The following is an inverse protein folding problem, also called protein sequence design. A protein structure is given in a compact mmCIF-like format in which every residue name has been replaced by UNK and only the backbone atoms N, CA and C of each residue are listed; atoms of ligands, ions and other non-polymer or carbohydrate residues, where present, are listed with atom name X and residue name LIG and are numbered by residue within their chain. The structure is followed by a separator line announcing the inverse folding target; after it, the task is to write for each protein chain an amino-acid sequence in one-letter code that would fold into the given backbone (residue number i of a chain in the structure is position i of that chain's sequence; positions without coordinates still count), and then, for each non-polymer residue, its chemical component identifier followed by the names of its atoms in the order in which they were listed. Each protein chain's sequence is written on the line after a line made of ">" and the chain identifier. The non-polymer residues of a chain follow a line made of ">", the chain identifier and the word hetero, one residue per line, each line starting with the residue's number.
data_IF_239020645094
#
_entry.id   IF_239020645094
#
_cell.length_a   1.000
_cell.length_b   1.000
_cell.length_c   1.000
_cell.angle_alpha   90.00
_cell.angle_beta   90.00
_cell.angle_gamma   90.00
#
_symmetry.space_group_name_H-M   'P 1'
#
loop_
_entity.id
_entity.type
_entity.pdbx_description
1 polymer ?
#
# COMPACT_ATOMS: atom_id res chain seq x y z
N UNK A 1 4.29 -18.09 -10.27
CA UNK A 1 3.06 -18.05 -10.93
C UNK A 1 2.25 -17.06 -10.56
N UNK A 2 1.71 -17.46 -9.02
CA UNK A 2 0.51 -16.43 -8.45
C UNK A 2 1.22 -14.65 -8.47
N UNK A 3 2.75 -14.83 -7.99
CA UNK A 3 3.28 -13.65 -7.91
C UNK A 3 3.38 -12.59 -8.95
N UNK A 4 3.66 -13.21 -10.42
CA UNK A 4 3.65 -12.26 -11.56
C UNK A 4 2.59 -11.42 -11.38
N UNK A 5 1.39 -12.09 -11.59
CA UNK A 5 -0.17 -11.55 -11.44
C UNK A 5 -0.33 -10.75 -10.16
N UNK A 6 0.42 -11.10 -8.99
CA UNK A 6 0.02 -10.05 -7.69
C UNK A 6 0.48 -9.33 -7.94
N UNK A 7 1.69 -8.66 -8.84
CA UNK A 7 2.93 -7.99 -8.81
C UNK A 7 2.23 -7.33 -9.94
N UNK A 8 2.28 -7.79 -11.12
CA UNK A 8 1.61 -6.58 -12.28
C UNK A 8 0.23 -6.05 -11.56
N UNK A 9 -0.49 -6.66 -10.57
CA UNK A 9 -1.31 -6.03 -10.22
C UNK A 9 -1.43 -4.99 -8.87
N UNK A 10 -0.37 -5.31 -8.32
CA UNK A 10 0.31 -3.99 -7.67
C UNK A 10 1.00 -3.22 -8.51
N UNK A 11 1.54 -3.11 -9.57
CA UNK A 11 1.83 -1.77 -10.18
C UNK A 11 0.68 -1.54 -10.30
N UNK A 12 -0.44 -1.57 -10.86
CA UNK A 12 -1.85 -0.90 -11.39
C UNK A 12 -2.21 -1.65 -12.30
N UNK A 13 -1.86 -2.72 -13.21
CA UNK A 13 -2.83 -3.50 -13.96
C UNK A 13 -4.04 -4.78 -13.59
N UNK A 14 -5.28 -4.16 -14.08
CA UNK A 14 -6.25 -4.57 -13.72
C UNK A 14 -6.68 -6.29 -14.19
N UNK A 15 -6.89 -6.94 -13.90
CA UNK A 15 -7.23 -8.17 -14.21
C UNK A 15 -7.96 -8.04 -15.15
N UNK A 16 -8.63 -7.72 -15.28
CA UNK A 16 -9.26 -7.30 -17.09
C UNK A 16 -8.54 -6.85 -17.86
N UNK A 17 -7.54 -5.92 -17.56
CA UNK A 17 -6.43 -5.78 -18.73
C UNK A 17 -5.16 -7.00 -19.47
N UNK A 18 -5.08 -7.25 -17.75
CA UNK A 18 -4.19 -8.70 -17.85
C UNK A 18 -5.25 -10.11 -18.52
N UNK A 19 -6.24 -10.27 -18.54
CA UNK A 19 -6.90 -11.35 -19.16
C UNK A 19 -6.75 -10.65 -20.58
N UNK A 20 -7.21 -9.40 -20.86
CA UNK A 20 -7.07 -8.69 -22.45
C UNK A 20 -5.75 -9.04 -23.24
N UNK A 21 -4.77 -9.06 -21.84
CA UNK A 21 -3.33 -9.07 -22.52
C UNK A 21 -2.91 -10.05 -23.10
N UNK A 22 -3.21 -11.49 -22.46
CA UNK A 22 -2.92 -12.91 -21.89
C UNK A 22 -3.74 -13.15 -23.35
N UNK A 23 -4.79 -13.01 -23.57
CA UNK A 23 -5.86 -13.41 -24.13
C UNK A 23 -6.49 -14.64 -23.92
N UNK A 24 -7.20 -14.14 -22.46
CA UNK A 24 -7.60 -14.79 -21.67
C UNK A 24 -9.19 -14.68 -21.44
N UNK A 25 -10.40 -15.40 -21.34
CA UNK A 25 -11.52 -14.58 -21.24
C UNK A 25 -11.38 -13.71 -19.95
N UNK A 26 -12.10 -13.17 -19.63
CA UNK A 26 -12.74 -12.11 -18.33
C UNK A 26 -12.69 -13.21 -17.40
N UNK A 27 -12.23 -12.67 -15.70
CA UNK A 27 -11.79 -12.75 -14.66
C UNK A 27 -11.17 -14.36 -14.71
N UNK A 28 -10.43 -14.83 -15.76
CA UNK A 28 -9.33 -15.81 -15.98
C UNK A 28 -8.27 -15.39 -14.76
N UNK A 29 -7.65 -14.50 -14.94
CA UNK A 29 -6.40 -13.72 -13.97
C UNK A 29 -6.64 -14.26 -12.75
N UNK A 30 -8.23 -13.35 -12.40
CA UNK A 30 -8.39 -13.62 -11.17
C UNK A 30 -8.70 -15.28 -10.58
N UNK A 31 -9.63 -15.56 -11.23
CA UNK A 31 -9.69 -17.13 -10.97
C UNK A 31 -8.19 -18.13 -11.09
N UNK A 32 -7.09 -17.86 -11.85
CA UNK A 32 -6.22 -18.45 -11.62
C UNK A 32 -5.46 -18.33 -10.07
N UNK A 33 -5.59 -17.12 -9.04
CA UNK A 33 -5.62 -17.08 -7.52
C UNK A 33 -5.64 -17.72 -6.84
N UNK A 34 -6.52 -18.46 -7.39
CA UNK A 34 -7.22 -19.49 -6.25
C UNK A 34 -6.96 -20.98 -7.23
N UNK A 35 -6.60 -21.21 -7.75
CA UNK A 35 -5.92 -22.46 -8.46
C UNK A 35 -4.50 -22.96 -7.19
N UNK A 36 -4.57 -24.34 -7.04
CA UNK A 36 -2.97 -24.42 -6.88
C UNK A 36 -2.15 -24.64 -7.52
N UNK A 37 -2.27 -24.88 -9.08
CA UNK A 37 -1.77 -25.71 -9.95
C UNK A 37 -2.22 -24.89 -11.29
N UNK A 38 -1.03 -24.86 -12.14
CA UNK A 38 -1.76 -24.50 -13.54
C UNK A 38 -0.91 -25.35 -14.56
N UNK A 39 -1.71 -25.51 -16.17
CA UNK A 39 -1.16 -25.56 -16.83
C UNK A 39 -0.22 -25.25 -17.42
N UNK A 40 1.08 -25.78 -18.43
CA UNK A 40 2.52 -25.14 -18.04
C UNK A 40 2.26 -24.20 -19.51
N UNK A 41 1.45 -24.44 -20.62
CA UNK A 41 0.84 -23.28 -21.39
C UNK A 41 0.53 -21.82 -20.54
N UNK A 42 -0.54 -22.28 -19.87
CA UNK A 42 -0.85 -20.92 -19.07
C UNK A 42 0.18 -20.18 -18.38
N UNK A 43 1.43 -21.21 -17.90
CA UNK A 43 2.50 -20.43 -17.24
C UNK A 43 3.20 -19.62 -17.98
N UNK A 44 3.36 -20.19 -18.98
CA UNK A 44 4.43 -19.38 -20.05
C UNK A 44 3.49 -18.15 -20.51
N UNK A 45 2.31 -18.22 -21.44
CA UNK A 45 1.68 -17.10 -21.58
C UNK A 45 1.51 -15.82 -20.21
N UNK A 46 1.45 -16.39 -19.11
CA UNK A 46 2.22 -15.33 -17.71
C UNK A 46 2.55 -15.23 -18.14
N UNK A 47 3.82 -15.78 -17.87
CA UNK A 47 5.89 -15.65 -17.66
C UNK A 47 5.49 -13.83 -18.78
N UNK A 48 5.32 -14.41 -20.07
CA UNK A 48 5.59 -13.57 -21.08
C UNK A 48 5.01 -12.36 -20.85
N UNK A 49 4.06 -12.39 -20.69
CA UNK A 49 3.07 -10.90 -20.20
C UNK A 49 3.68 -10.02 -19.24
N UNK A 50 4.45 -10.99 -18.09
CA UNK A 50 4.89 -9.95 -16.91
C UNK A 50 6.36 -9.70 -17.77
N UNK A 51 7.15 -10.37 -18.18
CA UNK A 51 8.18 -9.95 -18.85
C UNK A 51 8.37 -8.75 -19.14
N UNK A 52 7.10 -8.67 -20.55
CA UNK A 52 6.57 -7.73 -21.20
C UNK A 52 6.61 -6.10 -20.39
N UNK A 53 5.54 -6.19 -19.27
CA UNK A 53 4.93 -5.08 -18.38
C UNK A 53 5.51 -5.04 -17.53
N UNK A 54 5.95 -5.44 -16.85
CA UNK A 54 6.98 -5.42 -15.48
C UNK A 54 7.80 -3.78 -15.07
N UNK A 55 8.53 -3.30 -16.13
CA UNK A 55 8.35 -1.76 -16.02
C UNK A 55 8.13 -0.87 -16.91
N UNK A 56 6.58 -1.13 -17.13
CA UNK A 56 5.42 -0.90 -18.15
C UNK A 56 4.39 -0.35 -17.26
N UNK A 57 4.11 0.90 -17.07
CA UNK A 57 2.98 1.62 -16.40
C UNK A 57 1.72 0.86 -17.57
N UNK A 58 0.71 0.82 -16.78
CA UNK A 58 -0.89 0.71 -17.09
C UNK A 58 -1.35 2.13 -17.86
N UNK A 59 -2.67 1.85 -19.18
CA UNK A 59 -2.90 2.89 -19.85
C UNK A 59 -3.28 3.59 -18.33
N UNK A 60 -3.53 5.33 -18.43
CA UNK A 60 -4.26 5.92 -17.61
C UNK A 60 -4.85 7.36 -18.45
N UNK A 61 -5.23 7.78 -19.84
CA UNK A 61 -5.16 9.06 -20.24
C UNK A 61 -6.57 8.90 -20.16
N UNK A 62 -7.51 8.14 -19.81
CA UNK A 62 -8.69 8.25 -18.98
C UNK A 62 -9.19 8.06 -17.57
N UNK A 63 -10.71 8.90 -17.53
CA UNK A 63 -11.10 8.97 -16.00
C UNK A 63 -10.90 7.08 -15.39
N UNK A 64 -11.47 5.83 -16.62
CA UNK A 64 -11.93 4.70 -16.11
C UNK A 64 -10.40 3.80 -15.62
N UNK A 65 -9.76 4.44 -16.47
CA UNK A 65 -8.18 3.52 -16.66
C UNK A 65 -7.87 4.21 -15.41
N UNK A 66 -7.72 5.78 -15.09
CA UNK A 66 -7.22 5.67 -13.59
C UNK A 66 -7.76 4.91 -12.28
N UNK A 67 -9.12 5.09 -12.50
CA UNK A 67 -9.53 4.35 -11.41
C UNK A 67 -9.45 3.10 -11.21
N UNK A 68 -9.35 2.10 -12.57
CA UNK A 68 -8.89 0.82 -12.30
C UNK A 68 -7.61 0.90 -11.76
N UNK A 69 -6.75 1.58 -12.54
CA UNK A 69 -4.89 1.44 -11.96
C UNK A 69 -4.85 1.53 -10.28
N UNK A 70 -6.04 2.86 -9.75
CA UNK A 70 -6.19 3.05 -8.27
C UNK A 70 -6.91 2.17 -7.39
N UNK A 71 -7.65 1.15 -8.09
CA UNK A 71 -8.68 -0.03 -7.28
C UNK A 71 -7.25 -1.29 -7.72
N UNK A 72 -6.70 -1.52 -8.28
CA UNK A 72 -6.18 -2.57 -8.58
C UNK A 72 -5.08 -2.28 -7.49
N UNK A 73 -3.97 -0.94 -7.34
CA UNK A 73 -3.30 -0.73 -5.84
C UNK A 73 -3.45 -0.82 -4.85
N UNK A 74 -4.80 -0.20 -4.36
CA UNK A 74 -5.47 -0.18 -3.57
C UNK A 74 -6.08 -2.12 -2.61
N UNK A 75 -6.37 -2.52 -4.06
CA UNK A 75 -6.90 -4.56 -3.56
C UNK A 75 -5.57 -4.83 -3.05
N UNK A 76 -4.39 -4.79 -4.34
CA UNK A 76 -2.66 -5.13 -3.68
C UNK A 76 -2.04 -4.95 -2.49
N UNK A 77 -2.45 -3.41 -2.31
CA UNK A 77 -2.26 -3.17 -0.40
C UNK A 77 -2.79 -3.68 0.58
N UNK A 78 -4.34 -3.85 0.19
CA UNK A 78 -4.98 -4.88 1.64
C UNK A 78 -4.72 -6.13 1.42
N UNK A 79 -4.17 -6.92 0.29
CA UNK A 79 -3.77 -8.12 0.37
C UNK A 79 -2.17 -8.31 0.37
N UNK A 80 -1.07 -7.14 0.72
CA UNK A 80 0.16 -7.22 0.98
C UNK A 80 0.99 -7.91 -0.87
N UNK A 81 0.24 -7.53 -1.64
CA UNK A 81 0.74 -7.89 -2.40
C UNK A 81 2.12 -6.76 -3.09
N UNK A 82 3.30 -7.52 -3.33
CA UNK A 82 4.75 -6.48 -3.54
C UNK A 82 4.52 -6.27 -5.28
N UNK A 83 5.00 -5.11 -6.27
CA UNK A 83 5.35 -4.84 -7.04
C UNK A 83 6.18 -5.67 -8.08
N UNK A 84 6.52 -5.71 -9.25
CA UNK A 84 7.36 -6.26 -9.71
C UNK A 84 8.71 -5.73 -9.37
N UNK A 85 9.18 -4.74 -9.16
CA UNK A 85 10.15 -3.97 -8.59
C UNK A 85 10.55 -4.01 -7.72
N UNK A 86 9.75 -4.70 -6.47
CA UNK A 86 9.87 -5.30 -5.43
C UNK A 86 11.15 -6.60 -5.26
N UNK A 87 10.72 -7.07 -6.30
CA UNK A 87 11.21 -8.88 -6.37
C UNK A 87 12.57 -8.58 -6.50
N UNK A 88 14.04 -9.32 -6.38
CA UNK A 88 15.23 -9.40 -7.52
C UNK A 88 15.17 -10.91 -8.28
N UNK A 89 14.72 -11.44 -7.78
CA UNK A 89 13.71 -13.18 -8.39
C UNK A 89 12.75 -13.62 -8.06
N UNK A 90 11.62 -12.75 -8.81
CA UNK A 90 10.23 -13.40 -8.68
C UNK A 90 9.52 -14.63 -7.89
N UNK A 91 10.47 -15.90 -8.73
CA UNK A 91 10.45 -16.86 -8.78
C UNK A 91 11.24 -17.59 -7.53
N UNK A 92 12.17 -17.26 -7.35
CA UNK A 92 13.40 -17.68 -6.53
C UNK A 92 13.40 -17.45 -4.96
N UNK A 93 12.71 -16.03 -5.13
CA UNK A 93 12.96 -15.17 -3.62
C UNK A 93 11.41 -15.59 -2.58
N UNK A 94 11.65 -15.82 -1.56
CA UNK A 94 10.68 -16.90 -0.76
C UNK A 94 9.48 -15.80 -0.58
N UNK A 95 10.29 -13.85 -0.16
CA UNK A 95 9.64 -13.12 -0.16
C UNK A 95 10.48 -11.71 -0.88
N UNK A 96 9.25 -10.58 -1.20
CA UNK A 96 10.10 -9.39 -1.84
C UNK A 96 11.34 -9.28 -1.20
N UNK A 97 12.51 -8.66 -1.98
CA UNK A 97 13.29 -7.89 -1.37
C UNK A 97 12.43 -6.88 -0.80
N UNK A 98 13.59 -6.32 0.20
CA UNK A 98 12.48 -5.07 1.30
C UNK A 98 13.07 -3.83 0.13
N UNK A 99 11.58 -3.68 -0.46
CA UNK A 99 11.76 -2.69 -1.36
C UNK A 99 10.12 -2.45 -1.47
N UNK A 100 9.86 -1.75 -0.16
CA UNK A 100 9.32 -0.90 -0.47
C UNK A 100 10.38 0.22 -0.48
N UNK A 101 10.61 0.84 -1.82
CA UNK A 101 12.24 2.04 -1.54
C UNK A 101 10.75 3.41 -0.92
N UNK A 102 11.93 3.98 -0.55
CA UNK A 102 10.58 4.55 0.78
C UNK A 102 10.03 5.76 0.33
N UNK A 103 8.82 5.51 0.47
CA UNK A 103 8.07 6.73 0.41
C UNK A 103 8.83 7.58 0.35
N UNK A 104 9.18 8.78 -0.49
CA UNK A 104 9.98 9.83 -0.21
C UNK A 104 8.94 10.62 0.38
N UNK A 105 9.61 10.55 2.07
CA UNK A 105 8.53 11.67 2.74
C UNK A 105 9.21 12.92 2.89
N UNK A 106 8.09 13.65 2.21
CA UNK A 106 8.81 15.32 3.14
C UNK A 106 8.57 15.76 4.23
N UNK A 107 9.94 15.54 4.86
CA UNK A 107 10.06 15.86 6.47
C UNK A 107 9.99 17.17 6.50
N UNK A 108 9.84 17.93 6.08
CA UNK A 108 8.97 19.06 6.11
C UNK A 108 7.68 19.20 6.21
N UNK A 109 6.44 18.57 5.52
CA UNK A 109 5.46 18.62 5.88
C UNK A 109 5.22 17.59 7.37
N UNK A 110 6.19 16.46 7.38
CA UNK A 110 6.51 15.72 8.95
C UNK A 110 6.42 16.32 9.69
N UNK A 111 7.30 17.74 9.54
CA UNK A 111 7.21 18.64 10.34
C UNK A 111 6.36 19.37 11.03
N UNK A 112 5.91 19.63 9.81
CA UNK A 112 5.32 20.84 10.22
C UNK A 112 3.50 20.55 10.72
N UNK A 113 3.18 18.80 10.19
CA UNK A 113 2.49 17.96 11.28
C UNK A 113 2.45 17.76 13.02
N UNK A 114 3.79 17.42 12.73
CA UNK A 114 4.46 17.48 14.13
C UNK A 114 4.00 19.03 15.12
N UNK A 115 4.50 20.08 14.54
CA UNK A 115 4.71 21.55 15.06
C UNK A 115 3.33 21.51 14.97
N UNK A 116 2.15 21.35 14.60
CA UNK A 116 0.88 21.58 14.18
C UNK A 116 0.32 22.63 13.34
N UNK A 117 1.05 22.52 12.42
CA UNK A 117 0.57 23.35 10.74
C UNK A 117 -0.50 22.51 10.80
N UNK A 118 -1.46 22.66 9.10
CA UNK A 118 -2.23 22.53 8.89
C UNK A 118 -2.13 22.05 7.45
N UNK A 119 -1.95 20.83 6.94
CA UNK A 119 -0.73 20.30 5.71
C UNK A 119 -2.56 19.62 4.98
N UNK A 120 -3.15 20.20 4.19
CA UNK A 120 -4.20 19.23 3.49
C UNK A 120 -3.87 18.41 2.56
N UNK A 121 -2.70 18.84 1.93
CA UNK A 121 -1.93 17.88 0.81
C UNK A 121 -0.91 16.75 1.34
N UNK A 122 -0.82 16.34 2.54
CA UNK A 122 0.22 15.25 3.42
C UNK A 122 -0.39 14.04 2.81
N UNK A 123 0.71 13.31 2.62
CA UNK A 123 0.36 11.71 2.18
C UNK A 123 0.10 10.68 3.43
N UNK A 124 -0.60 10.21 3.04
CA UNK A 124 -0.38 8.47 4.14
C UNK A 124 0.64 8.11 5.06
N UNK A 125 1.60 8.40 4.26
CA UNK A 125 3.16 8.18 4.96
C UNK A 125 3.69 9.15 5.81
N UNK A 126 3.31 10.11 5.42
CA UNK A 126 3.68 11.41 5.95
C UNK A 126 3.04 11.99 7.65
N UNK A 127 1.23 11.38 7.26
CA UNK A 127 1.09 11.29 8.50
C UNK A 127 0.78 10.36 9.75
N UNK A 128 1.06 8.98 9.11
CA UNK A 128 1.99 8.49 9.68
C UNK A 128 2.87 8.57 10.67
N UNK A 129 4.10 8.68 10.08
CA UNK A 129 5.53 9.45 10.89
C UNK A 129 5.07 10.94 11.62
N UNK A 130 4.44 11.26 11.23
CA UNK A 130 3.82 12.40 12.37
C UNK A 130 3.24 11.66 13.46
N UNK A 131 2.24 10.98 13.49
CA UNK A 131 1.89 10.12 14.42
C UNK A 131 2.76 9.24 15.22
N UNK A 132 3.52 8.63 14.28
CA UNK A 132 4.63 7.66 15.40
C UNK A 132 5.90 9.03 16.12
N UNK A 133 6.22 10.55 15.45
CA UNK A 133 6.95 10.67 16.70
C UNK A 133 5.86 11.94 17.14
N UNK A 134 4.88 11.61 17.26
CA UNK A 134 3.74 12.36 18.62
C UNK A 134 3.88 11.18 19.76
N UNK A 135 3.53 9.65 19.24
CA UNK A 135 3.57 9.27 20.25
C UNK A 135 4.78 8.73 20.59
N UNK A 136 5.95 8.99 19.92
CA UNK A 136 7.08 8.53 20.43
C UNK A 136 7.09 9.62 21.58
N UNK A 137 6.87 11.23 21.37
CA UNK A 137 7.01 12.21 22.39
C UNK A 137 5.98 11.96 23.14
N UNK A 138 5.19 11.02 23.72
CA UNK A 138 4.42 10.76 24.84
C UNK A 138 2.66 11.20 24.34
N UNK A 139 2.28 11.55 23.67
CA UNK A 139 1.11 11.87 23.24
C UNK A 139 0.22 11.20 22.96
N UNK A 140 -0.91 10.90 23.53
CA UNK A 140 -2.07 10.43 23.62
C UNK A 140 -2.94 10.25 22.63
N UNK A 141 -3.73 9.51 22.09
CA UNK A 141 -4.79 8.76 20.76
C UNK A 141 -5.26 10.54 20.37
N UNK A 142 -5.81 10.68 21.40
CA UNK A 142 -6.67 12.03 21.46
C UNK A 142 -5.96 13.42 21.76
N UNK A 143 -4.86 13.72 22.02
CA UNK A 143 -3.76 14.76 21.60
C UNK A 143 -3.51 14.77 20.72
N UNK A 144 -2.79 13.40 19.87
CA UNK A 144 -2.76 13.13 19.00
C UNK A 144 -3.49 13.65 17.58
N UNK A 145 -4.51 13.33 17.73
CA UNK A 145 -5.83 13.41 17.10
C UNK A 145 -6.34 14.99 17.10
N UNK A 146 -6.42 15.70 18.52
CA UNK A 146 -6.49 17.07 18.17
C UNK A 146 -5.29 17.83 17.70
N UNK A 147 -4.03 17.62 17.83
CA UNK A 147 -3.02 18.31 17.09
C UNK A 147 -3.04 17.81 15.59
N UNK A 148 -3.78 17.10 15.44
CA UNK A 148 -3.56 16.50 13.84
C UNK A 148 -4.63 17.02 13.14
N UNK A 149 -5.85 17.62 13.50
CA UNK A 149 -7.09 17.76 13.05
C UNK A 149 -7.64 16.51 12.35
N UNK A 150 -7.53 15.42 12.85
CA UNK A 150 -8.28 14.07 13.05
C UNK A 150 -9.00 13.63 14.01
N UNK A 151 -10.11 12.43 13.58
CA UNK A 151 -10.32 11.54 14.66
C UNK A 151 -9.53 10.76 15.47
N UNK A 152 -9.71 10.59 16.81
CA UNK A 152 -9.44 9.44 17.80
C UNK A 152 -8.98 8.24 17.30
N UNK A 153 -10.04 7.91 16.74
CA UNK A 153 -10.65 6.43 15.78
C UNK A 153 -9.20 6.69 14.26
N UNK A 154 -9.56 7.09 13.62
CA UNK A 154 -7.85 7.46 12.88
C UNK A 154 -7.19 6.90 12.99
N UNK A 155 -5.99 7.68 14.25
CA UNK A 155 -4.91 7.56 14.73
C UNK A 155 -5.01 6.37 15.32
N UNK A 156 -6.16 5.61 16.03
CA UNK A 156 -5.86 4.16 16.38
C UNK A 156 -6.08 3.57 15.80
N UNK A 157 -6.33 3.30 14.39
CA UNK A 157 -6.45 2.58 13.34
C UNK A 157 -4.98 2.71 12.76
N UNK A 158 -4.37 3.88 12.25
CA UNK A 158 -3.06 4.24 12.16
C UNK A 158 -1.96 3.44 12.72
N UNK A 159 -1.94 3.46 14.20
CA UNK A 159 -0.95 2.97 14.72
C UNK A 159 -1.52 1.34 14.80
N UNK A 160 -2.49 0.69 14.87
CA UNK A 160 -2.95 -0.66 15.00
C UNK A 160 -1.91 -1.01 13.49
N UNK A 161 -2.39 -0.35 12.61
CA UNK A 161 -2.07 -1.14 11.14
C UNK A 161 -0.45 -1.01 10.83
N UNK A 162 0.25 0.27 11.49
CA UNK A 162 1.48 0.47 11.21
C UNK A 162 2.56 -0.95 12.86
N UNK A 163 1.47 -0.88 14.02
CA UNK A 163 2.03 -2.35 14.79
C UNK A 163 2.84 -0.77 16.23
N UNK A 164 2.13 0.09 16.04
CA UNK A 164 2.55 1.18 16.77
C UNK A 164 2.01 1.19 18.01
N UNK A 165 2.75 0.80 19.30
CA UNK A 165 2.31 0.64 20.48
C UNK A 165 1.39 1.79 21.28
N UNK A 166 0.71 1.79 21.78
CA UNK A 166 0.09 2.75 22.58
C UNK A 166 0.95 3.99 23.50
N UNK A 167 1.08 5.16 23.51
CA UNK A 167 2.07 5.83 24.13
C UNK A 167 0.90 5.52 25.86
N UNK A 168 1.51 5.01 26.84
CA UNK A 168 0.85 5.33 28.17
C UNK A 168 0.24 6.68 28.38
N UNK A 169 -0.86 7.41 28.31
CA UNK A 169 -1.26 8.44 28.48
C UNK A 169 -0.60 8.98 29.73
N UNK A 170 -0.43 10.30 29.41
CA UNK A 170 -0.13 11.36 30.84
C UNK A 170 -1.82 11.04 31.55
N UNK A 171 -3.00 11.07 31.05
CA UNK A 171 -3.56 10.95 31.52
C UNK A 171 -4.39 10.61 32.79
N UNK A 172 -3.24 9.96 33.50
CA UNK A 172 -3.47 9.57 35.46
C UNK A 172 -3.49 11.19 36.11
N UNK A 173 -2.89 12.06 35.41
CA UNK A 173 -3.00 13.21 36.20
C UNK A 173 -3.51 14.64 36.15
N UNK A 174 -4.76 14.26 35.74
CA UNK A 174 -5.54 15.33 35.75
C UNK A 174 -7.02 15.18 36.84
N UNK A 175 -7.02 14.45 37.84
CA UNK A 175 -7.43 14.75 38.89
C UNK A 175 -6.74 15.51 40.15
N UNK A 176 -7.51 16.62 40.63
CA UNK A 176 -7.27 17.83 41.49
C UNK A 176 -6.68 18.90 41.00
N UNK A 177 -7.83 19.72 40.79
CA UNK A 177 -8.28 20.86 41.74
C UNK A 177 -9.69 21.26 41.69
#
# INVERSE_FOLDING_TARGET
>A
MHRRIQALHAAGWSFRELDRRIGFPRGKTAFLLTEKSVMPATFEKVREVFAELELREPPSSTAHERGAIAGARKRAAAEGWAPPLAWDDIDADDAPAVSGGPVEIDEVIVQNLVDGYREPGASYAERREAIATLNGRGLSDAEIAEHLGLTRAAVNKVRERAAISAAVGADRERIVA
#
